data_IF_809618443749
#
_entry.id   IF_809618443749
#
_cell.length_a   1.000
_cell.length_b   1.000
_cell.length_c   1.000
_cell.angle_alpha   90.00
_cell.angle_beta   90.00
_cell.angle_gamma   90.00
#
_symmetry.space_group_name_H-M   'P 1'
#
loop_
_entity.id
_entity.type
_entity.pdbx_description
1 polymer ?
#
# COMPACT_ATOMS: atom_id res chain seq x y z
N UNK A 1 17.30 20.28 -18.00
CA UNK A 1 17.47 19.83 -16.69
C UNK A 1 15.60 19.59 -16.37
N UNK A 2 15.00 20.41 -15.59
CA UNK A 2 13.69 20.15 -15.14
C UNK A 2 12.89 19.51 -16.08
N UNK A 3 12.82 18.88 -17.27
CA UNK A 3 12.44 18.39 -18.08
C UNK A 3 12.56 16.81 -18.52
N UNK A 4 14.14 16.80 -17.71
CA UNK A 4 14.49 15.61 -17.71
C UNK A 4 14.26 14.86 -16.52
N UNK A 5 13.94 15.62 -15.58
CA UNK A 5 13.64 14.55 -14.40
C UNK A 5 11.38 14.30 -15.16
N UNK A 6 10.70 15.54 -15.06
CA UNK A 6 9.55 15.58 -15.70
C UNK A 6 8.86 14.36 -16.75
N UNK A 7 10.08 13.80 -17.56
CA UNK A 7 9.99 13.04 -18.44
C UNK A 7 10.18 11.38 -17.97
N UNK A 8 10.56 11.00 -15.96
CA UNK A 8 10.88 9.76 -15.83
C UNK A 8 9.19 9.40 -15.36
N UNK A 9 8.95 8.33 -15.65
CA UNK A 9 7.88 7.56 -15.17
C UNK A 9 7.60 7.59 -13.95
N UNK A 10 6.59 8.05 -13.23
CA UNK A 10 6.31 7.91 -11.70
C UNK A 10 5.38 7.41 -11.42
N UNK A 11 5.23 6.63 -10.42
CA UNK A 11 4.15 5.76 -10.11
C UNK A 11 3.67 6.17 -8.28
N UNK A 12 2.31 5.87 -8.14
CA UNK A 12 1.79 5.88 -7.07
C UNK A 12 0.85 4.49 -6.62
N UNK A 13 0.15 4.05 -5.40
CA UNK A 13 -0.51 3.32 -4.54
C UNK A 13 -2.14 4.01 -5.13
N UNK A 14 -2.77 2.75 -5.81
CA UNK A 14 -3.90 3.37 -5.55
C UNK A 14 -4.53 2.83 -4.10
N UNK A 15 -5.57 4.07 -3.31
CA UNK A 15 -6.04 3.66 -2.31
C UNK A 15 -6.34 2.75 -1.60
N UNK A 16 -6.39 1.69 -0.99
CA UNK A 16 -6.60 0.55 -0.38
C UNK A 16 -8.01 1.60 0.86
N UNK A 17 -8.96 1.86 0.23
CA UNK A 17 -10.21 2.04 1.24
C UNK A 17 -11.02 1.10 1.19
N UNK A 18 -12.19 0.22 2.40
CA UNK A 18 -12.38 -0.43 2.51
C UNK A 18 -14.05 -1.07 2.02
N UNK A 19 -13.97 -0.08 0.78
CA UNK A 19 -15.57 -0.31 0.26
C UNK A 19 -15.49 -0.83 -1.50
N UNK A 20 -13.51 -0.40 -1.85
CA UNK A 20 -13.19 -0.22 -3.01
C UNK A 20 -12.85 -1.84 -3.68
N UNK A 21 -12.13 -2.77 -3.15
CA UNK A 21 -11.58 -3.64 -3.53
C UNK A 21 -12.81 -4.25 -3.95
N UNK A 22 -13.66 -4.72 -2.63
CA UNK A 22 -14.87 -5.65 -2.54
C UNK A 22 -15.47 -5.57 -3.57
N UNK A 23 -16.16 -3.77 -4.03
CA UNK A 23 -16.67 -3.72 -4.62
C UNK A 23 -16.29 -4.20 -6.35
N UNK A 24 -14.98 -3.84 -6.51
CA UNK A 24 -14.06 -3.90 -7.75
C UNK A 24 -14.70 -5.27 -7.70
N UNK A 25 -13.94 -6.42 -7.42
CA UNK A 25 -14.41 -7.41 -7.03
C UNK A 25 -15.96 -8.18 -7.36
N UNK A 26 -16.22 -7.74 -7.17
CA UNK A 26 -17.90 -8.16 -7.33
C UNK A 26 -18.37 -7.45 -8.91
N UNK A 27 -18.20 -6.01 -9.58
CA UNK A 27 -18.19 -5.67 -10.25
C UNK A 27 -17.33 -6.26 -11.71
N UNK A 28 -16.07 -6.70 -11.23
CA UNK A 28 -15.48 -7.84 -12.50
C UNK A 28 -15.98 -9.07 -12.93
N UNK A 29 -16.71 -9.81 -11.44
CA UNK A 29 -17.02 -10.84 -11.45
C UNK A 29 -18.54 -10.97 -12.12
N UNK A 30 -19.36 -10.08 -12.27
CA UNK A 30 -20.69 -10.05 -12.91
C UNK A 30 -20.17 -9.77 -14.04
N UNK A 31 -19.32 -8.87 -14.32
CA UNK A 31 -19.24 -8.42 -15.98
C UNK A 31 -18.67 -9.92 -16.73
N UNK A 32 -17.35 -10.54 -16.01
CA UNK A 32 -16.97 -11.60 -16.26
C UNK A 32 -18.23 -13.09 -16.81
N UNK A 33 -18.95 -13.16 -15.78
CA UNK A 33 -20.68 -13.74 -16.05
C UNK A 33 -20.86 -13.22 -17.17
N UNK A 34 -21.27 -11.83 -17.48
CA UNK A 34 -22.48 -11.57 -18.38
C UNK A 34 -21.74 -11.63 -19.69
N UNK A 35 -20.31 -11.78 -19.65
CA UNK A 35 -19.96 -12.39 -20.97
C UNK A 35 -19.83 -13.19 -21.46
N UNK A 36 -20.08 -14.48 -20.85
CA UNK A 36 -19.76 -15.74 -20.91
C UNK A 36 -18.15 -16.24 -20.55
N UNK A 37 -17.04 -15.39 -20.35
CA UNK A 37 -15.95 -15.66 -20.37
C UNK A 37 -15.63 -16.03 -19.04
N UNK A 38 -16.41 -16.10 -17.80
CA UNK A 38 -16.16 -17.31 -16.55
C UNK A 38 -17.46 -18.12 -16.01
N UNK A 39 -17.53 -19.00 -15.84
CA UNK A 39 -18.82 -19.30 -14.87
C UNK A 39 -18.42 -19.13 -13.46
N UNK A 40 -19.09 -18.83 -12.63
CA UNK A 40 -19.65 -19.20 -11.01
C UNK A 40 -18.70 -17.92 -10.80
N UNK A 41 -18.10 -16.96 -11.37
CA UNK A 41 -17.49 -16.20 -10.73
C UNK A 41 -17.67 -15.03 -9.65
N UNK A 42 -18.72 -15.44 -9.59
CA UNK A 42 -19.53 -14.56 -8.31
C UNK A 42 -19.89 -15.33 -7.32
N UNK A 43 -20.70 -16.48 -7.41
CA UNK A 43 -20.43 -17.69 -6.35
C UNK A 43 -18.58 -17.20 -5.73
N UNK A 44 -17.63 -17.76 -6.70
CA UNK A 44 -16.13 -17.83 -5.62
C UNK A 44 -16.29 -16.85 -5.36
N UNK A 45 -16.41 -15.62 -5.58
CA UNK A 45 -16.22 -14.49 -5.07
C UNK A 45 -16.19 -14.63 -3.84
N UNK A 46 -17.61 -14.33 -3.39
CA UNK A 46 -18.63 -14.71 -2.42
C UNK A 46 -17.94 -15.48 -1.49
N UNK A 47 -17.64 -16.75 -1.56
CA UNK A 47 -17.11 -18.25 -1.07
C UNK A 47 -15.67 -17.20 -0.62
N UNK A 48 -14.90 -16.64 -1.18
CA UNK A 48 -13.71 -16.63 -1.07
C UNK A 48 -13.38 -15.73 0.19
N UNK A 49 -14.54 -14.51 -0.14
CA UNK A 49 -14.74 -13.35 0.98
C UNK A 49 -15.51 -14.26 2.30
N UNK A 50 -16.30 -14.98 2.24
CA UNK A 50 -16.98 -16.04 3.38
C UNK A 50 -16.13 -16.64 4.04
N UNK A 51 -15.40 -17.14 3.47
CA UNK A 51 -13.47 -18.09 4.30
C UNK A 51 -13.01 -17.24 4.83
N UNK A 52 -12.70 -16.32 4.15
CA UNK A 52 -11.92 -14.91 5.19
C UNK A 52 -12.42 -15.00 6.34
N UNK A 53 -13.65 -14.30 6.31
CA UNK A 53 -14.39 -14.25 7.79
C UNK A 53 -14.43 -15.14 8.84
N UNK A 54 -15.02 -16.36 8.28
CA UNK A 54 -14.53 -17.45 8.59
C UNK A 54 -13.28 -17.85 9.72
N UNK A 55 -11.75 -17.63 8.61
CA UNK A 55 -11.22 -17.52 9.21
C UNK A 55 -10.73 -16.92 10.56
N UNK A 56 -11.25 -15.44 10.21
CA UNK A 56 -10.68 -14.49 11.19
C UNK A 56 -11.54 -14.81 12.45
N UNK A 57 -13.00 -15.13 12.36
CA UNK A 57 -13.41 -15.49 13.48
C UNK A 57 -12.87 -16.39 14.12
N UNK A 58 -12.41 -18.00 13.28
CA UNK A 58 -11.72 -19.12 14.19
C UNK A 58 -10.46 -18.50 14.85
N UNK A 59 -9.74 -17.45 13.99
CA UNK A 59 -8.56 -16.93 14.75
C UNK A 59 -8.65 -16.65 15.87
N UNK A 60 -10.13 -15.41 16.24
CA UNK A 60 -10.35 -14.92 17.73
C UNK A 60 -10.92 -16.13 18.98
N UNK A 61 -11.03 -16.93 18.09
CA UNK A 61 -11.37 -18.02 18.81
C UNK A 61 -10.00 -18.41 19.66
N UNK A 62 -9.18 -19.01 18.78
CA UNK A 62 -8.25 -19.10 18.96
C UNK A 62 -7.24 -18.44 20.03
N UNK A 63 -7.31 -16.81 19.83
CA UNK A 63 -6.47 -16.00 20.73
C UNK A 63 -7.30 -15.67 22.11
N UNK A 64 -8.54 -16.34 21.91
CA UNK A 64 -9.31 -15.69 23.02
C UNK A 64 -10.23 -14.46 23.25
N UNK A 65 -10.29 -13.62 22.07
CA UNK A 65 -10.97 -11.91 22.04
C UNK A 65 -12.38 -12.71 21.03
N UNK A 66 -12.55 -13.86 20.45
CA UNK A 66 -14.19 -14.39 20.26
C UNK A 66 -14.92 -13.59 21.27
N UNK A 67 -14.84 -14.41 22.32
CA UNK A 67 -16.53 -14.73 23.36
C UNK A 67 -16.73 -12.67 23.82
N UNK A 68 -15.49 -11.84 23.76
CA UNK A 68 -15.43 -10.97 24.10
C UNK A 68 -16.27 -9.78 22.98
N UNK A 69 -15.70 -10.53 22.36
CA UNK A 69 -16.52 -9.79 20.69
C UNK A 69 -17.90 -9.76 20.33
N UNK A 70 -18.21 -11.38 21.11
CA UNK A 70 -19.73 -12.21 20.07
C UNK A 70 -20.69 -11.54 21.39
N UNK A 71 -20.30 -11.34 22.88
CA UNK A 71 -20.80 -10.67 23.77
C UNK A 71 -21.02 -9.31 23.44
N UNK A 72 -20.05 -8.64 23.22
CA UNK A 72 -20.07 -7.51 22.85
C UNK A 72 -21.33 -6.86 21.43
N UNK A 73 -21.26 -7.90 20.75
CA UNK A 73 -22.16 -7.76 19.76
C UNK A 73 -23.70 -8.47 19.92
N UNK A 74 -23.78 -9.03 21.08
CA UNK A 74 -25.05 -9.49 21.21
C UNK A 74 -25.57 -8.70 22.49
N UNK A 75 -25.14 -7.57 23.48
CA UNK A 75 -25.38 -6.59 24.26
C UNK A 75 -25.33 -5.51 23.88
N UNK A 76 -25.83 -4.56 24.55
CA UNK A 76 -26.50 -3.16 24.68
C UNK A 76 -25.80 -2.90 25.99
N UNK A 77 -24.43 -2.16 25.74
CA UNK A 77 -23.75 -1.47 27.41
C UNK A 77 -24.41 -0.01 27.52
N UNK A 78 -24.86 0.13 28.36
CA UNK A 78 -25.44 1.63 28.56
C UNK A 78 -24.66 2.33 29.54
N UNK A 79 -23.66 3.44 29.09
CA UNK A 79 -23.10 4.24 30.00
C UNK A 79 -23.33 5.61 30.57
N UNK A 80 -24.23 5.58 31.88
CA UNK A 80 -24.67 6.50 32.30
C UNK A 80 -23.49 7.84 33.62
N UNK A 81 -23.13 8.70 33.63
CA UNK A 81 -22.56 9.37 34.26
C UNK A 81 -23.36 10.43 34.59
N UNK A 82 -23.37 9.79 36.24
CA UNK A 82 -24.12 10.00 37.50
C UNK A 82 -22.92 11.31 38.10
N UNK A 83 -23.58 12.85 37.90
CA UNK A 83 -23.05 13.56 38.63
C UNK A 83 -24.03 14.11 40.05
N UNK A 84 -23.48 14.07 41.28
CA UNK A 84 -23.68 14.23 42.46
C UNK A 84 -24.80 15.77 42.33
N UNK A 85 -25.54 15.90 43.05
CA UNK A 85 -26.15 17.81 43.00
C UNK A 85 -24.94 18.44 43.49
N UNK A 86 -24.10 18.54 43.79
CA UNK A 86 -22.88 18.92 44.41
C UNK A 86 -21.94 19.62 43.15
N UNK A 87 -21.46 18.35 42.20
CA UNK A 87 -20.54 18.42 41.11
C UNK A 87 -19.07 18.14 41.92
N UNK A 88 -19.18 17.02 42.86
CA UNK A 88 -18.02 16.91 43.84
C UNK A 88 -17.87 14.94 43.28
N UNK A 89 -18.79 14.58 42.67
CA UNK A 89 -18.74 13.10 42.65
C UNK A 89 -19.35 12.41 41.08
N UNK A 90 -18.29 12.28 39.94
CA UNK A 90 -18.07 12.14 38.90
C UNK A 90 -18.41 10.28 39.27
N UNK A 91 -19.25 9.43 39.22
CA UNK A 91 -19.17 7.82 39.04
C UNK A 91 -19.70 7.56 37.79
N UNK A 92 -19.46 6.98 37.12
CA UNK A 92 -19.68 6.03 35.82
C UNK A 92 -20.25 4.99 36.27
N UNK A 93 -21.48 4.83 35.68
CA UNK A 93 -22.30 3.20 35.84
C UNK A 93 -22.47 2.78 34.46
N UNK A 94 -21.97 1.51 34.50
CA UNK A 94 -22.81 0.69 33.11
C UNK A 94 -23.35 -0.35 33.51
N UNK A 95 -24.86 -0.87 32.77
CA UNK A 95 -25.33 -1.51 32.84
C UNK A 95 -25.66 -2.59 31.30
N UNK A 96 -25.35 -3.78 31.20
CA UNK A 96 -25.71 -4.03 30.11
C UNK A 96 -26.67 -5.24 30.15
N UNK A 97 -27.62 -5.12 28.73
CA UNK A 97 -28.53 -6.21 29.00
C UNK A 97 -28.49 -6.87 27.07
N UNK A 98 -28.59 -8.01 27.55
CA UNK A 98 -28.92 -9.01 26.18
C UNK A 98 -30.21 -8.80 25.26
N UNK A 99 -29.92 -8.26 23.71
CA UNK A 99 -30.83 -7.64 22.99
C UNK A 99 -31.30 -8.29 22.56
N UNK A 100 -32.75 -7.72 22.35
CA UNK A 100 -33.77 -8.51 21.44
C UNK A 100 -33.64 -8.76 20.09
N UNK A 101 -34.29 -9.55 19.41
CA UNK A 101 -34.20 -10.09 18.20
C UNK A 101 -34.74 -8.82 17.28
N UNK A 102 -35.31 -8.17 17.74
CA UNK A 102 -35.47 -6.84 16.77
C UNK A 102 -34.66 -6.11 16.50
N UNK A 103 -33.48 -5.85 17.86
CA UNK A 103 -32.45 -4.80 17.99
C UNK A 103 -31.50 -5.59 17.19
N UNK A 104 -30.95 -7.22 17.51
CA UNK A 104 -30.28 -7.64 16.80
C UNK A 104 -30.26 -7.66 15.40
N UNK A 105 -31.46 -7.49 14.81
CA UNK A 105 -31.98 -7.38 13.72
C UNK A 105 -31.78 -5.79 12.97
N UNK A 106 -31.74 -4.26 14.09
CA UNK A 106 -31.42 -3.59 13.44
C UNK A 106 -29.79 -3.45 13.39
N UNK A 107 -28.67 -3.80 14.50
CA UNK A 107 -27.49 -4.55 14.67
C UNK A 107 -26.91 -4.70 12.96
N UNK A 108 -27.89 -5.68 12.88
CA UNK A 108 -27.59 -6.49 11.81
C UNK A 108 -27.51 -5.46 10.12
N UNK A 109 -28.96 -4.50 10.13
CA UNK A 109 -28.40 -3.06 8.96
C UNK A 109 -27.44 -2.47 9.04
N UNK A 110 -27.11 -2.88 9.91
CA UNK A 110 -25.67 -1.31 10.55
C UNK A 110 -24.31 -2.56 9.86
N UNK A 111 -24.12 -3.66 10.01
CA UNK A 111 -23.66 -4.52 9.96
C UNK A 111 -23.34 -4.32 8.21
N UNK A 112 -24.42 -4.56 7.82
CA UNK A 112 -24.71 -4.60 5.97
C UNK A 112 -24.41 -3.54 5.80
N UNK A 113 -23.99 -2.21 6.27
CA UNK A 113 -23.66 -1.14 6.07
C UNK A 113 -22.03 -0.49 6.20
N UNK A 114 -21.46 -1.49 7.34
CA UNK A 114 -20.61 -1.24 7.28
C UNK A 114 -19.24 -2.56 6.48
N UNK A 115 -19.89 -4.04 5.98
CA UNK A 115 -19.32 -4.59 5.46
C UNK A 115 -19.69 -4.60 4.03
N UNK A 116 -19.01 -4.27 3.11
CA UNK A 116 -18.65 -4.04 1.57
C UNK A 116 -19.89 -5.33 0.26
N UNK A 117 -20.89 -5.03 -0.34
CA UNK A 117 -21.26 -6.07 -1.35
C UNK A 117 -22.07 -7.17 -0.38
N UNK A 118 -22.97 -6.65 0.08
CA UNK A 118 -23.76 -7.79 1.45
C UNK A 118 -23.02 -8.74 1.82
N UNK A 119 -22.30 -8.56 2.22
CA UNK A 119 -21.01 -9.33 2.91
C UNK A 119 -21.62 -9.98 4.18
N UNK A 120 -22.30 -8.96 4.94
CA UNK A 120 -23.21 -9.26 6.08
C UNK A 120 -24.66 -10.40 5.87
N UNK A 121 -25.35 -10.06 4.74
CA UNK A 121 -26.34 -11.31 4.28
C UNK A 121 -25.81 -12.73 3.61
N UNK A 122 -24.49 -12.28 2.87
CA UNK A 122 -23.95 -13.63 2.17
C UNK A 122 -23.49 -14.46 3.30
N UNK A 123 -22.56 -13.88 4.70
CA UNK A 123 -22.53 -14.62 5.72
C UNK A 123 -23.77 -15.27 6.49
N UNK A 124 -24.83 -14.72 6.55
CA UNK A 124 -25.71 -15.24 7.25
C UNK A 124 -26.25 -16.24 5.96
N UNK A 125 -26.49 -16.11 5.01
CA UNK A 125 -26.69 -17.50 4.43
C UNK A 125 -26.15 -18.71 3.74
N UNK A 126 -24.52 -18.49 4.04
CA UNK A 126 -23.97 -19.42 3.44
C UNK A 126 -23.90 -20.37 5.08
N UNK A 127 -23.35 -19.21 5.94
CA UNK A 127 -23.67 -19.69 7.78
C UNK A 127 -24.62 -20.27 8.03
N UNK A 128 -25.39 -20.29 8.05
CA UNK A 128 -26.86 -20.49 7.86
C UNK A 128 -27.41 -22.25 7.33
N UNK A 129 -26.27 -22.43 5.62
CA UNK A 129 -26.48 -23.40 4.81
C UNK A 129 -25.41 -24.56 5.91
N UNK A 130 -24.31 -23.80 5.91
CA UNK A 130 -23.21 -24.79 6.45
C UNK A 130 -23.23 -25.48 7.97
N UNK A 131 -24.20 -24.78 8.80
CA UNK A 131 -25.21 -24.62 10.23
C UNK A 131 -26.11 -25.00 10.26
N UNK A 132 -27.12 -25.62 9.86
CA UNK A 132 -28.53 -25.59 9.98
C UNK A 132 -29.54 -25.64 11.13
N UNK A 133 -29.14 -26.16 12.00
CA UNK A 133 -29.13 -26.15 13.39
C UNK A 133 -28.90 -25.01 13.99
N UNK A 134 -28.32 -23.67 14.20
CA UNK A 134 -27.83 -22.84 14.81
C UNK A 134 -28.90 -21.67 14.89
N UNK A 135 -29.07 -20.94 15.73
CA UNK A 135 -30.32 -19.68 15.72
C UNK A 135 -29.36 -18.93 14.67
N UNK A 136 -30.27 -17.87 13.73
CA UNK A 136 -29.80 -17.20 12.88
C UNK A 136 -29.98 -16.29 13.63
N UNK A 137 -29.95 -15.65 15.16
CA UNK A 137 -29.83 -14.36 15.92
C UNK A 137 -28.17 -14.69 16.05
N UNK A 138 -28.03 -16.38 16.05
CA UNK A 138 -26.35 -16.17 17.17
C UNK A 138 -25.32 -16.14 15.86
N UNK A 139 -26.20 -16.22 14.37
CA UNK A 139 -24.92 -16.27 13.22
C UNK A 139 -25.62 -14.50 13.00
N UNK A 140 -26.77 -14.17 13.19
CA UNK A 140 -26.00 -12.39 13.10
C UNK A 140 -25.15 -11.92 13.75
N UNK A 141 -25.67 -12.21 15.57
CA UNK A 141 -24.48 -11.86 16.21
C UNK A 141 -23.27 -11.98 15.70
N UNK A 142 -22.81 -13.23 15.25
CA UNK A 142 -21.38 -13.52 14.61
C UNK A 142 -21.07 -12.65 13.64
N UNK A 143 -21.75 -11.67 12.44
CA UNK A 143 -21.49 -11.21 11.69
C UNK A 143 -21.30 -9.62 11.87
N UNK A 144 -22.52 -9.36 13.23
CA UNK A 144 -21.89 -8.05 13.93
C UNK A 144 -20.41 -8.13 14.45
N UNK A 145 -20.27 -8.74 15.29
CA UNK A 145 -18.92 -9.10 16.05
C UNK A 145 -17.82 -8.83 15.05
N UNK A 146 -18.24 -9.51 13.64
CA UNK A 146 -16.82 -9.29 12.47
C UNK A 146 -17.16 -8.23 11.58
N UNK A 147 -18.15 -7.16 12.09
CA UNK A 147 -18.49 -6.09 11.40
C UNK A 147 -17.78 -4.90 11.91
N UNK A 148 -17.75 -5.31 13.43
CA UNK A 148 -17.07 -4.60 14.02
C UNK A 148 -15.43 -4.30 14.64
N UNK A 149 -15.25 -5.92 13.82
CA UNK A 149 -13.44 -5.74 13.88
C UNK A 149 -12.93 -5.05 12.74
N UNK A 150 -12.02 -4.03 13.32
CA UNK A 150 -10.95 -3.48 12.17
C UNK A 150 -10.23 -3.91 11.12
N UNK A 151 -9.77 -5.06 11.88
CA UNK A 151 -8.92 -6.25 11.25
C UNK A 151 -9.49 -7.00 10.40
N UNK A 152 -10.59 -7.53 10.50
CA UNK A 152 -11.17 -8.24 9.60
C UNK A 152 -11.79 -7.25 8.23
N UNK A 153 -12.30 -6.22 8.61
CA UNK A 153 -12.35 -5.09 7.50
C UNK A 153 -10.98 -5.04 6.29
N UNK A 154 -10.29 -5.31 7.11
CA UNK A 154 -8.46 -4.46 6.46
C UNK A 154 -8.17 -5.84 5.76
N UNK A 155 -8.68 -7.06 6.64
CA UNK A 155 -8.23 -8.70 5.88
C UNK A 155 -9.46 -8.62 4.65
N UNK A 156 -10.57 -8.80 4.78
CA UNK A 156 -12.01 -8.84 4.07
C UNK A 156 -10.97 -8.22 2.51
N UNK A 157 -10.90 -6.73 2.43
CA UNK A 157 -10.87 -6.17 1.51
C UNK A 157 -9.04 -6.35 0.82
N UNK A 158 -8.16 -6.92 1.43
CA UNK A 158 -6.57 -7.48 1.24
C UNK A 158 -7.39 -9.00 0.48
N UNK A 159 -8.14 -9.93 0.75
CA UNK A 159 -8.06 -10.71 0.08
C UNK A 159 -9.41 -10.57 -1.42
N UNK A 160 -10.51 -9.31 -1.04
CA UNK A 160 -10.92 -9.32 -2.25
C UNK A 160 -10.06 -8.73 -3.68
N UNK A 161 -8.91 -7.49 -2.76
CA UNK A 161 -7.68 -7.03 -4.36
C UNK A 161 -7.39 -8.82 -4.83
N UNK A 162 -6.68 -9.28 -3.67
CA UNK A 162 -6.16 -11.04 -3.85
C UNK A 162 -6.70 -11.26 -5.10
N UNK A 163 -8.07 -11.80 -4.54
CA UNK A 163 -8.77 -12.86 -5.64
C UNK A 163 -9.44 -11.98 -6.99
N UNK A 164 -9.40 -10.66 -6.95
CA UNK A 164 -9.89 -10.04 -8.58
C UNK A 164 -8.35 -9.85 -9.15
N UNK A 165 -7.66 -10.02 -8.43
CA UNK A 165 -6.10 -10.06 -9.39
C UNK A 165 -5.56 -11.58 -9.81
N UNK A 166 -6.31 -12.39 -9.19
CA UNK A 166 -6.17 -14.06 -9.89
C UNK A 166 -7.58 -13.53 -10.89
N UNK A 167 -8.50 -13.75 -10.85
CA UNK A 167 -9.37 -13.62 -12.00
C UNK A 167 -8.63 -12.89 -13.06
N UNK A 168 -8.53 -11.73 -12.67
CA UNK A 168 -7.92 -10.42 -13.62
C UNK A 168 -6.60 -11.38 -14.76
N UNK A 169 -5.88 -12.30 -14.27
CA UNK A 169 -4.79 -13.28 -14.82
C UNK A 169 -5.40 -14.02 -15.56
N UNK A 170 -6.27 -15.27 -14.48
CA UNK A 170 -6.87 -16.39 -15.17
C UNK A 170 -7.79 -16.28 -16.71
N UNK A 171 -8.46 -14.86 -16.31
CA UNK A 171 -9.40 -14.80 -17.59
C UNK A 171 -8.67 -13.47 -18.74
N UNK A 172 -7.13 -13.05 -18.82
CA UNK A 172 -7.08 -11.86 -19.36
C UNK A 172 -7.44 -12.86 -20.80
N UNK A 173 -6.77 -13.88 -20.95
CA UNK A 173 -6.52 -14.41 -22.63
C UNK A 173 -7.89 -14.56 -22.85
N UNK A 174 -8.76 -15.55 -22.01
CA UNK A 174 -10.68 -14.99 -22.78
C UNK A 174 -10.75 -13.84 -23.41
N UNK A 175 -10.45 -12.79 -22.23
CA UNK A 175 -10.92 -11.45 -22.72
C UNK A 175 -10.90 -11.14 -23.82
N UNK A 176 -9.07 -11.19 -23.94
CA UNK A 176 -8.34 -10.78 -25.11
C UNK A 176 -9.05 -10.64 -26.41
N UNK A 177 -9.96 -12.24 -26.37
CA UNK A 177 -10.43 -12.66 -27.74
C UNK A 177 -12.15 -12.02 -27.80
N UNK A 178 -12.19 -11.41 -26.80
CA UNK A 178 -14.16 -10.54 -26.94
C UNK A 178 -14.18 -9.41 -28.19
N UNK A 179 -14.89 -9.29 -28.34
CA UNK A 179 -15.54 -8.23 -28.97
C UNK A 179 -15.03 -6.48 -28.72
N UNK A 180 -14.87 -5.52 -29.21
CA UNK A 180 -14.08 -4.26 -28.00
C UNK A 180 -14.87 -3.80 -27.47
N UNK A 181 -16.43 -3.90 -27.50
CA UNK A 181 -17.33 -3.24 -26.43
C UNK A 181 -16.58 -3.84 -24.98
N UNK A 182 -16.81 -5.23 -25.16
CA UNK A 182 -17.04 -5.93 -23.94
C UNK A 182 -15.46 -6.18 -23.26
N UNK A 183 -14.66 -6.29 -24.41
CA UNK A 183 -13.32 -6.55 -24.34
C UNK A 183 -13.28 -4.63 -23.47
N UNK A 184 -13.44 -3.82 -23.43
CA UNK A 184 -12.53 -2.29 -23.11
C UNK A 184 -13.34 -2.43 -22.11
N UNK A 185 -14.77 -2.61 -21.51
CA UNK A 185 -15.79 -2.43 -20.13
C UNK A 185 -14.63 -3.31 -18.81
N UNK A 186 -14.02 -5.28 -19.08
CA UNK A 186 -13.13 -5.97 -18.67
C UNK A 186 -11.88 -4.86 -18.16
N UNK A 187 -11.34 -5.00 -19.96
CA UNK A 187 -9.89 -4.50 -19.71
C UNK A 187 -9.93 -3.08 -18.56
N UNK A 188 -10.80 -2.17 -18.29
CA UNK A 188 -10.93 -1.02 -17.96
C UNK A 188 -10.76 -1.52 -16.10
N UNK A 189 -11.80 -2.90 -15.41
CA UNK A 189 -11.59 -3.11 -14.58
C UNK A 189 -10.55 -3.78 -14.21
N UNK A 190 -10.02 -4.77 -15.01
CA UNK A 190 -8.69 -5.16 -14.65
C UNK A 190 -7.74 -3.97 -14.47
N UNK A 191 -7.52 -3.05 -15.30
CA UNK A 191 -6.19 -2.33 -15.25
C UNK A 191 -6.80 -1.38 -13.90
N UNK A 192 -7.87 -0.93 -13.46
CA UNK A 192 -8.38 -0.47 -12.09
C UNK A 192 -7.82 -1.11 -11.02
N UNK A 193 -7.69 -2.84 -11.34
CA UNK A 193 -7.15 -3.43 -10.27
C UNK A 193 -5.98 -3.20 -9.60
N UNK A 194 -5.24 -2.51 -10.83
CA UNK A 194 -3.60 -2.33 -10.65
C UNK A 194 -3.36 -1.15 -9.41
N UNK A 195 -2.50 -2.23 -8.36
CA UNK A 195 -2.37 -1.05 -6.82
C UNK A 195 -1.50 -0.06 -7.00
N UNK A 196 -0.54 -0.25 -8.32
CA UNK A 196 0.40 0.64 -8.90
C UNK A 196 -0.09 1.57 -9.86
N UNK A 197 -0.38 2.66 -10.29
CA UNK A 197 -0.46 3.37 -11.79
C UNK A 197 0.57 4.56 -11.93
N UNK A 198 0.65 4.26 -12.77
CA UNK A 198 1.60 5.46 -13.43
C UNK A 198 1.01 7.00 -13.41
N UNK A 199 1.67 8.07 -13.00
CA UNK A 199 1.00 9.71 -13.18
C UNK A 199 2.55 10.37 -13.47
N UNK A 200 2.24 11.28 -13.95
CA UNK A 200 2.93 11.76 -14.81
C UNK A 200 3.78 12.75 -13.52
N UNK A 201 4.98 12.59 -13.71
CA UNK A 201 5.88 13.41 -12.68
C UNK A 201 5.78 14.44 -12.47
N UNK A 202 5.22 14.99 -11.45
CA UNK A 202 5.23 16.31 -11.13
C UNK A 202 6.07 17.00 -9.73
N UNK A 203 6.85 18.29 -10.34
CA UNK A 203 7.57 18.81 -8.80
C UNK A 203 6.72 20.18 -8.47
N UNK A 204 6.65 20.23 -7.34
CA UNK A 204 6.33 21.38 -6.54
C UNK A 204 7.37 22.60 -6.56
N UNK A 205 7.02 23.80 -7.62
CA UNK A 205 8.06 24.44 -7.16
C UNK A 205 7.11 25.45 -6.26
N UNK A 206 8.40 25.57 -4.77
CA UNK A 206 7.84 26.37 -4.04
C UNK A 206 9.08 27.69 -4.13
N UNK A 207 8.40 29.05 -4.32
CA UNK A 207 9.71 30.15 -3.66
C UNK A 207 9.83 30.31 -2.56
N UNK A 208 8.96 29.63 -1.53
CA UNK A 208 9.27 30.16 -0.16
C UNK A 208 10.76 28.91 0.31
N UNK A 209 11.52 30.41 1.21
CA UNK A 209 12.65 29.71 1.34
C UNK A 209 12.29 29.15 2.88
N UNK A 210 12.51 27.20 2.83
CA UNK A 210 12.01 26.65 3.99
C UNK A 210 13.48 26.82 5.38
N UNK A 211 13.66 28.19 5.23
CA UNK A 211 14.34 28.47 6.66
C UNK A 211 15.54 27.87 7.12
N UNK A 212 15.90 26.49 7.03
CA UNK A 212 16.96 25.64 7.92
C UNK A 212 17.75 25.36 6.83
N UNK A 213 18.94 25.12 7.04
CA UNK A 213 20.29 24.04 6.13
C UNK A 213 20.70 25.41 5.54
N UNK A 214 21.89 24.54 5.02
CA UNK A 214 23.00 25.26 3.87
C UNK A 214 22.41 25.60 2.83
N UNK A 215 22.97 26.64 2.16
CA UNK A 215 22.98 26.64 0.92
C UNK A 215 23.65 25.92 -0.18
N UNK A 216 22.91 25.47 -1.08
CA UNK A 216 23.55 24.59 -1.88
C UNK A 216 23.09 24.90 -3.42
N UNK A 217 24.04 25.27 -4.20
CA UNK A 217 24.20 25.72 -5.64
C UNK A 217 23.55 24.43 -6.65
N UNK A 218 22.43 24.83 -7.35
CA UNK A 218 22.77 23.95 -9.15
C UNK A 218 21.53 23.06 -8.42
N UNK A 219 20.18 23.44 -7.64
CA UNK A 219 18.94 23.01 -7.33
C UNK A 219 18.35 23.31 -8.47
N UNK A 220 17.23 22.49 -9.18
CA UNK A 220 17.17 22.50 -10.38
C UNK A 220 15.79 23.19 -9.96
N UNK A 221 15.18 23.75 -8.61
CA UNK A 221 14.30 24.35 -7.90
C UNK A 221 15.06 25.39 -7.60
N UNK A 222 15.64 26.45 -7.97
CA UNK A 222 16.44 27.65 -7.51
C UNK A 222 15.60 28.68 -7.72
N UNK A 223 15.52 29.67 -6.59
CA UNK A 223 14.95 31.19 -6.47
C UNK A 223 16.99 31.99 -6.94
N UNK A 224 16.36 33.35 -6.97
CA UNK A 224 17.74 34.13 -6.95
C UNK A 224 18.86 34.13 -6.23
N UNK A 225 17.96 33.29 -5.00
CA UNK A 225 18.80 33.59 -3.45
C UNK A 225 19.42 31.93 -3.94
N UNK A 226 19.13 31.25 -4.22
CA UNK A 226 19.43 29.78 -4.49
C UNK A 226 18.67 28.37 -3.63
N UNK A 227 19.36 27.55 -2.89
CA UNK A 227 18.46 26.62 -2.48
C UNK A 227 18.50 26.16 -1.10
N UNK A 228 17.83 26.04 -0.03
CA UNK A 228 18.26 25.47 1.33
C UNK A 228 18.40 24.30 1.47
N UNK A 229 19.20 23.68 2.03
CA UNK A 229 18.21 22.36 2.13
C UNK A 229 19.31 21.59 4.01
N UNK A 230 18.55 21.14 4.70
CA UNK A 230 19.02 20.58 5.56
C UNK A 230 19.47 19.42 6.05
N UNK A 231 20.60 19.00 5.21
CA UNK A 231 21.28 17.59 5.00
C UNK A 231 21.10 16.96 6.20
N UNK A 232 21.18 15.23 6.18
CA UNK A 232 22.17 14.44 7.05
C UNK A 232 23.46 14.74 6.85
N UNK A 233 23.96 14.12 7.77
CA UNK A 233 26.05 13.97 7.55
C UNK A 233 25.98 13.40 6.10
N UNK A 234 25.60 11.81 6.06
CA UNK A 234 25.35 11.25 4.86
C UNK A 234 25.29 11.91 3.48
N UNK A 235 23.68 12.52 3.59
CA UNK A 235 23.24 12.99 2.19
C UNK A 235 24.12 14.37 2.40
N UNK A 236 24.90 14.79 3.18
CA UNK A 236 25.82 16.19 3.01
C UNK A 236 27.07 15.87 2.05
N UNK A 237 27.48 14.62 2.64
CA UNK A 237 28.73 13.88 1.68
C UNK A 237 28.19 13.55 0.31
N UNK A 238 27.31 13.15 0.25
CA UNK A 238 26.38 12.76 -1.34
C UNK A 238 26.39 14.07 -2.01
N UNK A 239 26.03 14.94 -1.60
CA UNK A 239 26.01 16.43 -2.10
C UNK A 239 27.29 16.62 -2.64
N UNK A 240 27.91 17.06 -1.57
CA UNK A 240 29.34 17.18 -1.80
C UNK A 240 29.89 16.61 -2.78
N UNK A 241 29.96 15.79 -3.09
CA UNK A 241 30.71 14.75 -3.90
C UNK A 241 29.80 14.53 -5.60
N UNK A 242 28.89 14.94 -5.59
CA UNK A 242 27.46 14.89 -6.87
C UNK A 242 27.57 16.15 -7.26
N UNK A 243 27.34 16.83 -7.02
CA UNK A 243 26.68 18.31 -6.94
C UNK A 243 27.92 18.75 -8.32
N UNK A 244 29.54 18.85 -7.96
CA UNK A 244 30.20 18.97 -8.72
C UNK A 244 29.96 18.76 -10.33
N UNK A 245 29.86 17.44 -10.45
CA UNK A 245 29.60 16.84 -11.67
C UNK A 245 28.16 16.77 -12.24
N UNK A 246 27.85 17.19 -11.53
CA UNK A 246 25.91 17.68 -12.38
C UNK A 246 25.95 18.85 -13.08
N UNK A 247 24.73 18.39 -14.05
CA UNK A 247 24.06 20.03 -14.52
C UNK A 247 23.36 20.74 -13.44
N UNK A 248 22.50 19.96 -12.24
CA UNK A 248 21.06 20.02 -11.53
C UNK A 248 20.90 18.90 -10.66
N UNK A 249 20.55 19.16 -9.65
CA UNK A 249 20.15 18.16 -8.40
C UNK A 249 18.64 18.83 -7.91
N UNK A 250 17.98 17.51 -7.37
CA UNK A 250 16.70 17.91 -6.58
C UNK A 250 16.40 16.71 -5.55
N UNK A 251 16.09 17.14 -4.41
CA UNK A 251 15.65 16.35 -3.54
C UNK A 251 14.17 15.86 -3.79
N UNK A 252 13.99 14.58 -3.86
CA UNK A 252 12.71 14.27 -4.17
C UNK A 252 12.01 14.18 -2.90
N UNK A 253 10.58 14.62 -2.57
CA UNK A 253 9.95 14.48 -1.25
C UNK A 253 9.78 12.82 -0.70
N UNK A 254 9.93 12.51 0.30
CA UNK A 254 10.04 11.38 1.32
C UNK A 254 8.45 11.19 2.08
N UNK A 255 7.56 12.37 1.49
CA UNK A 255 6.53 11.59 2.25
C UNK A 255 5.61 11.75 0.51
N UNK A 256 4.24 10.56 0.84
CA UNK A 256 3.65 10.12 -0.16
C UNK A 256 2.21 11.74 -0.31
N UNK A 257 2.22 12.63 0.39
CA UNK A 257 1.83 13.89 0.34
C UNK A 257 2.02 14.71 -0.74
N UNK A 258 3.83 14.70 -0.75
CA UNK A 258 4.12 15.58 -2.12
C UNK A 258 3.96 14.81 -3.43
N UNK A 259 4.00 15.50 -4.09
CA UNK A 259 4.46 14.91 -5.74
C UNK A 259 6.13 14.98 -5.82
N UNK A 260 6.52 13.82 -6.79
CA UNK A 260 7.82 13.35 -6.54
C UNK A 260 7.75 12.33 -7.85
N UNK A 261 9.01 11.39 -7.61
CA UNK A 261 9.35 10.18 -8.40
C UNK A 261 8.70 9.20 -7.24
N UNK A 262 7.77 8.15 -7.30
CA UNK A 262 7.28 7.16 -6.92
C UNK A 262 7.79 5.86 -7.81
N UNK A 263 8.30 5.28 -7.31
CA UNK A 263 8.95 3.69 -7.69
C UNK A 263 8.05 2.70 -7.39
N UNK A 264 7.78 1.72 -8.34
CA UNK A 264 6.97 0.83 -8.26
C UNK A 264 8.19 -0.40 -7.27
N UNK A 265 7.81 -1.24 -6.03
CA UNK A 265 8.23 -2.12 -5.84
C UNK A 265 7.90 -3.20 -5.00
N UNK A 266 8.21 -4.25 -5.04
CA UNK A 266 7.26 -4.86 -3.97
C UNK A 266 7.70 -5.72 -2.45
N UNK A 267 7.57 -5.44 -1.35
CA UNK A 267 8.26 -5.51 -0.56
C UNK A 267 8.37 -7.54 0.13
N UNK A 268 9.04 -7.83 1.00
CA UNK A 268 9.40 -8.78 1.34
C UNK A 268 8.36 -9.70 2.29
N UNK A 269 6.68 -9.31 1.78
CA UNK A 269 5.81 -10.15 2.18
C UNK A 269 4.80 -10.50 0.38
N UNK A 270 5.77 -9.20 -0.62
CA UNK A 270 5.25 -9.38 -2.32
C UNK A 270 4.02 -8.18 -2.27
N UNK A 271 3.72 -7.35 -1.06
CA UNK A 271 3.10 -6.58 -1.32
C UNK A 271 3.45 -5.29 -2.48
N UNK A 272 2.66 -4.69 -2.99
CA UNK A 272 2.92 -3.30 -3.59
C UNK A 272 3.48 -1.92 -3.00
N UNK A 273 4.70 -1.76 -2.71
CA UNK A 273 5.14 -0.33 -2.23
C UNK A 273 5.48 0.36 -3.36
N UNK A 274 5.37 1.93 -2.87
CA UNK A 274 6.12 2.77 -3.62
C UNK A 274 7.28 3.14 -2.65
N UNK A 275 8.80 3.05 -3.65
CA UNK A 275 10.07 3.89 -2.72
C UNK A 275 10.52 5.24 -3.57
N UNK A 276 10.77 5.56 -2.69
CA UNK A 276 10.85 7.18 -3.38
C UNK A 276 12.38 7.43 -2.69
N UNK A 277 13.36 7.55 -3.75
CA UNK A 277 14.65 7.86 -3.84
C UNK A 277 15.02 9.19 -3.35
N UNK A 278 16.25 9.48 -2.51
CA UNK A 278 16.04 10.92 -2.04
C UNK A 278 16.46 12.05 -2.93
N UNK A 279 17.90 11.16 -4.48
CA UNK A 279 18.35 12.52 -5.02
C UNK A 279 18.31 12.04 -6.18
N UNK A 280 17.96 13.12 -7.23
CA UNK A 280 17.90 13.32 -8.69
C UNK A 280 19.14 14.12 -9.03
N UNK A 281 19.98 13.64 -10.16
CA UNK A 281 20.72 14.42 -10.01
C UNK A 281 20.95 14.46 -12.12
N UNK A 282 20.93 15.66 -12.31
CA UNK A 282 20.34 15.99 -13.91
C UNK A 282 22.29 16.19 -15.17
N UNK A 283 22.68 15.42 -15.41
CA UNK A 283 23.71 15.69 -16.63
C UNK A 283 23.62 16.46 -17.54
N UNK A 284 24.72 17.00 -18.25
CA UNK A 284 24.58 17.69 -19.21
C UNK A 284 23.80 17.44 -20.42
N UNK A 285 23.89 16.15 -20.67
CA UNK A 285 23.32 15.32 -21.82
C UNK A 285 21.88 15.02 -21.44
N UNK A 286 21.12 15.31 -19.98
CA UNK A 286 20.14 15.25 -20.13
C UNK A 286 20.10 14.01 -19.38
N UNK A 287 20.17 13.10 -19.41
CA UNK A 287 20.25 11.53 -18.33
C UNK A 287 19.99 12.24 -16.82
N UNK A 288 19.54 11.32 -16.25
CA UNK A 288 19.93 11.36 -14.29
C UNK A 288 19.94 10.40 -13.81
N UNK A 289 20.65 10.45 -13.31
CA UNK A 289 21.39 9.96 -11.75
C UNK A 289 20.18 10.13 -10.73
N UNK A 290 19.93 8.50 -10.17
CA UNK A 290 18.99 7.78 -9.25
C UNK A 290 19.74 7.77 -7.96
N UNK A 291 20.09 8.63 -6.92
CA UNK A 291 21.10 8.65 -5.81
C UNK A 291 20.24 7.89 -4.61
N UNK A 292 20.16 7.25 -3.54
CA UNK A 292 19.79 7.06 -2.42
C UNK A 292 20.53 6.87 -1.39
N UNK A 293 20.32 7.65 -0.41
CA UNK A 293 21.36 7.38 0.93
C UNK A 293 20.69 6.99 1.40
N UNK A 294 21.11 5.37 2.07
CA UNK A 294 20.34 4.74 3.50
C UNK A 294 21.33 5.22 4.94
N UNK A 295 20.33 5.94 5.95
CA UNK A 295 20.50 5.77 6.91
C UNK A 295 20.66 4.51 7.68
N UNK A 296 21.36 4.05 7.37
CA UNK A 296 21.67 1.98 8.30
C UNK A 296 20.89 1.60 8.94
N UNK A 297 19.63 2.05 8.27
CA UNK A 297 18.20 1.16 8.47
C UNK A 297 18.32 -0.12 7.46
N UNK A 298 19.42 -1.14 7.47
CA UNK A 298 19.49 -1.95 6.68
C UNK A 298 18.66 -3.35 6.12
N UNK A 299 17.78 -3.38 7.49
CA UNK A 299 16.66 -4.38 7.15
C UNK A 299 15.91 -4.15 6.41
N UNK A 300 15.41 -2.94 5.02
CA UNK A 300 14.38 -3.18 4.49
C UNK A 300 15.14 -2.46 3.03
N UNK A 301 16.48 -2.43 3.18
CA UNK A 301 17.21 -2.55 1.77
C UNK A 301 17.26 -3.21 0.79
N UNK A 302 17.27 -4.69 1.01
CA UNK A 302 16.76 -5.64 -0.19
C UNK A 302 16.09 -4.79 -1.34
N UNK A 303 14.32 -5.24 -0.81
CA UNK A 303 13.50 -4.88 -1.65
C UNK A 303 13.57 -3.49 -2.89
N UNK A 304 13.51 -2.42 -1.37
CA UNK A 304 14.06 -1.23 -2.20
C UNK A 304 14.65 -1.25 -3.38
N UNK A 305 16.12 -2.07 -3.38
CA UNK A 305 17.15 -2.07 -4.26
C UNK A 305 16.71 -2.60 -5.39
N UNK A 306 15.98 -3.81 -5.52
CA UNK A 306 15.33 -4.73 -6.53
C UNK A 306 14.61 -3.60 -7.41
N UNK A 307 13.72 -2.99 -6.54
CA UNK A 307 12.40 -2.36 -7.40
C UNK A 307 13.45 -0.78 -7.98
N UNK A 308 14.24 -0.33 -7.06
CA UNK A 308 15.05 0.44 -7.99
C UNK A 308 16.23 0.23 -8.70
N UNK A 309 16.48 -1.10 -8.59
CA UNK A 309 17.22 -1.38 -10.07
C UNK A 309 16.60 -2.23 -11.20
N UNK A 310 15.19 -2.52 -10.91
CA UNK A 310 14.18 -2.78 -12.04
C UNK A 310 13.75 -1.53 -12.81
N UNK A 311 13.53 -0.98 -12.03
CA UNK A 311 12.91 0.52 -12.75
C UNK A 311 14.26 1.23 -13.69
N UNK A 312 15.18 1.30 -13.00
CA UNK A 312 16.38 1.63 -13.55
C UNK A 312 16.64 1.01 -15.07
N UNK A 313 16.48 0.11 -14.59
CA UNK A 313 16.77 -1.17 -16.08
C UNK A 313 15.35 -0.77 -17.19
N UNK A 314 14.39 -0.55 -16.80
CA UNK A 314 13.11 -0.52 -17.61
C UNK A 314 12.96 0.74 -17.97
N UNK A 315 14.09 1.72 -17.55
CA UNK A 315 14.13 3.05 -17.90
C UNK A 315 15.49 3.58 -18.55
N UNK A 316 16.44 2.66 -19.12
CA UNK A 316 17.63 2.68 -19.54
C UNK A 316 17.97 3.97 -20.32
N UNK A 317 17.07 4.50 -21.21
CA UNK A 317 17.10 5.24 -21.81
C UNK A 317 16.77 6.83 -21.41
N UNK A 318 16.48 6.93 -19.64
CA UNK A 318 16.33 7.98 -19.02
C UNK A 318 17.43 7.85 -18.27
N UNK A 319 17.43 7.01 -17.62
CA UNK A 319 18.44 6.78 -16.49
C UNK A 319 19.77 6.13 -16.71
N UNK A 320 20.72 7.43 -16.16
CA UNK A 320 22.07 6.72 -16.06
C UNK A 320 22.55 6.02 -15.15
N UNK A 321 22.16 6.51 -14.09
CA UNK A 321 22.64 5.54 -13.03
C UNK A 321 21.90 5.74 -11.76
N UNK A 322 21.82 4.10 -11.14
CA UNK A 322 21.19 3.87 -10.26
C UNK A 322 21.72 3.61 -9.15
N UNK A 323 21.89 4.31 -7.87
CA UNK A 323 22.96 3.76 -6.46
C UNK A 323 22.22 3.96 -5.43
N UNK A 324 22.73 3.26 -4.62
CA UNK A 324 21.84 2.77 -3.23
C UNK A 324 23.60 3.17 -2.21
N UNK A 325 23.30 4.31 -1.61
CA UNK A 325 24.84 4.46 -0.74
C UNK A 325 24.27 4.22 0.51
N UNK A 326 25.31 3.42 1.68
CA UNK A 326 25.21 3.69 3.41
C UNK A 326 26.54 3.69 3.57
N UNK A 327 26.75 3.98 5.11
CA UNK A 327 27.81 3.81 5.53
C UNK A 327 28.30 2.50 6.12
N UNK A 328 28.66 1.84 5.59
CA UNK A 328 29.41 0.62 5.88
C UNK A 328 30.88 0.49 6.69
N UNK A 329 30.96 0.12 7.50
CA UNK A 329 32.30 -0.03 8.56
C UNK A 329 33.10 1.00 9.11
N UNK A 330 32.26 2.51 8.98
CA UNK A 330 32.78 4.22 8.72
C UNK A 330 33.63 4.74 7.38
N UNK A 331 33.17 3.84 6.33
CA UNK A 331 33.14 3.82 5.01
C UNK A 331 32.02 4.11 3.88
N UNK A 332 31.52 5.55 3.51
CA UNK A 332 30.64 5.63 2.33
C UNK A 332 30.52 4.95 1.38
N UNK A 333 29.64 3.91 1.18
CA UNK A 333 29.90 2.44 0.06
C UNK A 333 29.13 2.76 -0.57
N UNK A 334 28.64 2.66 -2.10
CA UNK A 334 27.56 2.53 -3.11
C UNK A 334 27.59 0.81 -3.79
N UNK A 335 26.24 0.79 -3.82
CA UNK A 335 25.58 -0.64 -5.06
C UNK A 335 25.26 0.27 -6.18
N UNK A 336 25.78 0.18 -7.27
CA UNK A 336 25.58 0.05 -8.61
C UNK A 336 24.70 -0.72 -9.14
N UNK A 337 23.47 -0.47 -8.87
CA UNK A 337 22.06 -1.33 -9.34
C UNK A 337 21.63 -1.49 -10.54
N UNK A 338 22.68 -1.30 -11.59
CA UNK A 338 22.49 -1.60 -13.09
C UNK A 338 24.35 -2.54 -13.45
N UNK A 339 25.17 -2.59 -12.29
CA UNK A 339 25.84 -3.69 -12.33
C UNK A 339 25.13 -5.13 -12.25
N UNK A 340 25.45 -6.01 -13.52
CA UNK A 340 24.76 -7.31 -13.38
C UNK A 340 25.15 -7.94 -12.19
N UNK A 341 26.70 -7.71 -11.94
CA UNK A 341 27.12 -8.64 -10.35
C UNK A 341 26.13 -8.18 -9.12
N UNK A 342 25.92 -6.83 -9.43
CA UNK A 342 24.90 -6.50 -8.13
C UNK A 342 23.77 -6.92 -8.16
N UNK A 343 23.53 -6.91 -9.20
CA UNK A 343 21.71 -7.19 -9.22
C UNK A 343 21.24 -8.66 -9.15
N UNK A 344 22.51 -9.79 -9.84
CA UNK A 344 22.18 -11.07 -9.12
C UNK A 344 22.29 -11.44 -7.90
N UNK A 345 23.03 -10.60 -6.94
CA UNK A 345 23.41 -10.61 -5.17
C UNK A 345 22.42 -10.37 -5.00
N UNK A 346 21.66 -9.18 -5.45
CA UNK A 346 20.44 -8.65 -4.96
C UNK A 346 18.93 -10.09 -5.06
N UNK A 347 19.04 -10.60 -5.80
CA UNK A 347 18.08 -11.69 -6.52
C UNK A 347 18.16 -12.57 -4.56
N UNK A 348 19.37 -12.70 -4.67
CA UNK A 348 19.14 -13.89 -3.26
C UNK A 348 19.64 -13.58 -2.04
N UNK A 349 19.83 -12.01 -1.56
CA UNK A 349 19.83 -11.81 -0.41
C UNK A 349 19.36 -11.63 0.72
N UNK A 350 18.87 -11.98 1.60
CA UNK A 350 18.73 -11.84 2.41
C UNK A 350 18.77 -10.08 3.23
N UNK A 351 19.75 -9.89 3.22
CA UNK A 351 20.53 -8.28 4.25
C UNK A 351 21.40 -7.79 3.01
N UNK A 352 20.94 -6.68 3.26
CA UNK A 352 21.53 -5.82 2.12
C UNK A 352 23.22 -5.44 2.05
N UNK A 353 23.59 -5.76 4.08
CA UNK A 353 24.91 -5.80 4.37
C UNK A 353 25.67 -6.76 3.51
N UNK A 354 24.98 -7.75 3.33
CA UNK A 354 25.67 -8.81 2.72
C UNK A 354 26.34 -8.17 1.41
N UNK A 355 25.34 -7.67 0.29
CA UNK A 355 25.53 -7.37 -0.52
C UNK A 355 26.64 -5.63 -1.04
N UNK A 356 27.12 -5.31 0.24
CA UNK A 356 27.67 -3.99 0.55
C UNK A 356 29.18 -4.58 0.60
N UNK A 357 29.11 -5.47 1.52
CA UNK A 357 29.93 -6.38 1.89
C UNK A 357 31.02 -6.83 0.38
N UNK A 358 30.32 -7.10 0.07
CA UNK A 358 30.71 -8.47 -1.16
C UNK A 358 31.11 -7.08 -2.79
N UNK A 359 30.17 -6.74 -2.64
CA UNK A 359 29.96 -5.71 -4.17
C UNK A 359 30.13 -4.09 -3.83
N UNK A 360 29.73 -3.56 -2.49
CA UNK A 360 30.05 -2.13 -2.24
C UNK A 360 31.48 -1.88 -2.57
N UNK A 361 31.13 -0.18 -3.81
CA UNK A 361 32.29 -0.22 -3.90
C UNK A 361 32.51 1.68 -3.46
N UNK A 362 33.78 2.29 -3.30
CA UNK A 362 34.02 3.10 -2.07
C UNK A 362 33.24 4.65 -2.91
N UNK A 363 32.47 5.07 -2.00
CA UNK A 363 32.05 6.30 -2.88
C UNK A 363 32.99 7.60 -2.26
N UNK A 364 33.64 8.04 -3.22
CA UNK A 364 35.06 8.73 -2.76
C UNK A 364 34.86 10.23 -3.92
#
# INVERSE_FOLDING_TARGET
MLDAILSLPSYRLTPKTASVATKRLMELAVRLEQHQVANEAQSRAIQALYRQMTDRRDRMKTDGTWEAAFTGAAELTLGGRVVDAHGDGEQTASESSVLSSEAITERFRKAERALAEQMATNYLRLASKERPGEDWNDIRIEAIALAEDDEMKVQLENRAASFANELAKDYAGPVSRLTPGPRAQIEELMSALKTVVQIPMQIKVSEQDRGQGNWRGKHIITSSKGYRYNANQLEGRVLDREVPACAGWYRNPSTGKDVGLGIPCLDETGEDQILRPDFLFVYEDGRVAIVDPHGGYLGDGVWKAKGLAKYARDNAGLVDRAVIIDEINGEDRFLDLLDPVVAAALETATDIKTVYTAHGKRHS
#
